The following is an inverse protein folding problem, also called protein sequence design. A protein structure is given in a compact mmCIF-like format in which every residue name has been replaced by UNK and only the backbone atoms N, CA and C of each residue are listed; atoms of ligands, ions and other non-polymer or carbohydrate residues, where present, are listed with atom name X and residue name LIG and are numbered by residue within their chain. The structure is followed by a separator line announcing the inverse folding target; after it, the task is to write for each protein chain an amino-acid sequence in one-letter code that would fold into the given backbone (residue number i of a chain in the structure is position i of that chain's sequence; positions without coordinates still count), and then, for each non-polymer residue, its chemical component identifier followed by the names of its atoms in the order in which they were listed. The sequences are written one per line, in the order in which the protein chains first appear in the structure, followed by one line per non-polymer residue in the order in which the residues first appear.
data_IF_300362794707
#
_entry.id   IF_300362794707
#
_cell.length_a   1.000
_cell.length_b   1.000
_cell.length_c   1.000
_cell.angle_alpha   90.00
_cell.angle_beta   90.00
_cell.angle_gamma   90.00
#
_symmetry.space_group_name_H-M   'P 1'
#
loop_
_entity.id
_entity.type
_entity.pdbx_description
1 polymer ?
#
# COMPACT_ATOMS: atom_id res chain seq x y z
N UNK A 1 25.74 3.53 -7.35
CA UNK A 1 24.68 1.90 -6.87
C UNK A 1 24.21 1.59 -7.97
N UNK A 2 24.26 0.68 -8.59
CA UNK A 2 23.41 -0.04 -10.11
C UNK A 2 23.03 -1.12 -9.55
N UNK A 3 22.02 -1.77 -10.33
CA UNK A 3 21.53 -3.41 -10.52
C UNK A 3 20.11 -2.85 -9.45
N UNK A 4 19.74 -1.68 -8.91
CA UNK A 4 18.45 -1.38 -8.55
C UNK A 4 17.21 -2.09 -8.55
N UNK A 5 16.92 -2.82 -7.67
CA UNK A 5 15.44 -3.92 -7.78
C UNK A 5 14.57 -3.31 -6.32
N UNK A 6 13.15 -4.00 -6.87
CA UNK A 6 12.43 -3.83 -5.48
C UNK A 6 10.95 -4.60 -5.97
N UNK A 7 10.99 -5.33 -4.57
CA UNK A 7 10.27 -6.41 -4.58
C UNK A 7 9.57 -6.10 -2.93
N UNK A 8 8.09 -6.52 -3.35
CA UNK A 8 7.31 -6.42 -1.82
C UNK A 8 6.96 -8.40 -1.62
N UNK A 9 6.64 -8.47 0.35
CA UNK A 9 5.97 -9.31 0.12
C UNK A 9 5.00 -9.33 0.19
N UNK A 10 4.04 -10.70 -0.07
CA UNK A 10 2.75 -10.82 0.22
C UNK A 10 2.13 -10.02 1.35
N UNK A 11 0.79 -9.30 1.19
CA UNK A 11 0.26 -8.27 1.76
C UNK A 11 -0.87 -8.43 1.99
N UNK A 12 -1.43 -7.75 2.69
CA UNK A 12 -3.15 -8.13 3.04
C UNK A 12 -4.17 -7.63 1.74
N UNK A 13 -3.91 -6.67 0.97
CA UNK A 13 -4.41 -5.92 -0.28
C UNK A 13 -3.71 -6.14 -1.26
N UNK A 14 -2.79 -7.67 -2.09
CA UNK A 14 -1.99 -7.66 -3.13
C UNK A 14 -1.63 -6.51 -3.71
N UNK A 15 -0.87 -5.70 -2.88
CA UNK A 15 -0.13 -4.79 -3.82
C UNK A 15 1.32 -5.00 -3.90
N UNK A 16 1.73 -4.86 -5.26
CA UNK A 16 2.77 -5.27 -5.71
C UNK A 16 3.33 -4.08 -6.97
N UNK A 17 4.70 -3.40 -7.13
CA UNK A 17 4.87 -2.87 -8.43
C UNK A 17 4.31 -3.52 -9.66
N UNK A 18 3.64 -2.25 -10.53
CA UNK A 18 3.49 -2.80 -11.78
C UNK A 18 4.25 -3.04 -12.75
N UNK A 19 5.77 -2.11 -12.57
CA UNK A 19 6.87 -2.02 -13.55
C UNK A 19 8.23 -2.44 -12.63
N UNK A 20 8.84 -2.58 -13.28
CA UNK A 20 10.38 -2.70 -12.19
C UNK A 20 10.94 -1.48 -11.77
N UNK A 21 11.56 -1.21 -10.60
CA UNK A 21 12.46 0.26 -10.45
C UNK A 21 12.97 0.82 -11.92
N UNK A 22 12.88 2.21 -12.23
CA UNK A 22 12.92 2.59 -13.31
C UNK A 22 13.82 4.39 -13.19
N UNK A 23 15.55 3.53 -12.65
CA UNK A 23 16.77 4.20 -12.44
C UNK A 23 17.89 3.80 -13.67
N UNK A 24 17.55 4.66 -14.79
CA UNK A 24 18.50 4.05 -16.29
C UNK A 24 20.12 4.27 -15.85
N UNK A 25 20.49 5.24 -14.68
CA UNK A 25 21.85 5.07 -14.25
C UNK A 25 22.47 5.28 -13.28
N UNK A 26 23.66 4.96 -13.18
CA UNK A 26 24.52 4.66 -12.14
C UNK A 26 24.09 5.70 -11.15
N UNK A 27 23.79 5.43 -9.53
CA UNK A 27 23.69 6.77 -8.56
C UNK A 27 24.95 6.42 -7.54
N UNK A 28 26.12 7.79 -7.91
CA UNK A 28 26.90 8.15 -7.66
C UNK A 28 26.67 8.75 -6.20
N UNK A 29 28.12 8.62 -5.56
CA UNK A 29 28.60 9.30 -4.18
C UNK A 29 27.56 10.64 -4.05
N UNK A 30 27.06 10.85 -2.98
CA UNK A 30 26.06 12.14 -2.96
C UNK A 30 24.87 12.76 -3.90
N UNK A 31 24.74 12.00 -4.63
CA UNK A 31 23.75 11.92 -5.65
C UNK A 31 22.42 11.78 -5.31
N UNK A 32 21.42 12.54 -5.54
CA UNK A 32 19.40 12.05 -5.04
C UNK A 32 18.77 11.91 -6.13
N UNK A 33 18.06 10.88 -5.97
CA UNK A 33 17.10 10.94 -7.21
C UNK A 33 15.61 11.06 -6.76
N UNK A 34 14.75 11.58 -7.22
CA UNK A 34 13.31 11.10 -7.31
C UNK A 34 12.54 10.48 -8.40
N UNK A 35 11.68 8.90 -7.77
CA UNK A 35 11.21 7.81 -8.40
C UNK A 35 10.04 7.53 -8.21
N UNK A 36 9.51 7.46 -8.72
CA UNK A 36 7.89 7.07 -9.10
C UNK A 36 7.75 5.45 -9.42
N UNK A 37 6.88 5.06 -8.45
CA UNK A 37 6.71 3.27 -8.74
C UNK A 37 5.50 3.40 -8.77
N UNK A 38 4.68 3.22 -9.98
CA UNK A 38 3.19 2.86 -9.73
C UNK A 38 3.40 1.54 -9.23
N UNK A 39 1.54 1.07 -8.78
CA UNK A 39 1.82 -0.05 -8.05
C UNK A 39 0.12 -0.52 -8.71
N UNK A 40 -0.44 -1.99 -8.04
CA UNK A 40 -1.50 -2.35 -8.57
C UNK A 40 -2.22 -3.23 -7.33
N UNK A 41 -3.03 -3.97 -7.33
CA UNK A 41 -3.25 -4.65 -6.09
C UNK A 41 -3.77 -6.10 -6.89
N UNK A 42 -3.04 -6.70 -7.46
CA UNK A 42 -3.63 -8.07 -8.37
C UNK A 42 -2.66 -9.23 -7.82
N UNK A 43 -1.89 -9.37 -6.79
CA UNK A 43 -1.40 -10.34 -6.11
C UNK A 43 -1.75 -10.97 -5.35
N UNK A 44 -1.50 -12.36 -4.99
CA UNK A 44 -2.26 -12.96 -4.27
C UNK A 44 -1.91 -12.25 -2.84
N UNK A 45 -3.27 -12.49 -1.61
CA UNK A 45 -3.13 -11.71 -1.08
C UNK A 45 -2.77 -12.67 0.55
N UNK A 46 -2.31 -12.07 1.47
CA UNK A 46 -2.11 -12.91 2.85
C UNK A 46 -1.86 -11.67 3.67
N UNK A 47 -3.10 -12.24 4.48
CA UNK A 47 -3.60 -11.08 5.81
C UNK A 47 -2.14 -10.95 6.70
N UNK A 48 -2.08 -9.83 7.07
CA UNK A 48 -0.66 -9.09 7.87
C UNK A 48 -0.76 -8.36 8.94
N UNK A 49 -0.55 -8.20 9.84
CA UNK A 49 -0.51 -7.32 11.07
C UNK A 49 0.76 -6.51 11.20
N UNK A 50 -0.07 -5.06 11.66
CA UNK A 50 -0.89 -4.42 11.02
C UNK A 50 -1.83 -4.68 9.86
N UNK A 51 -2.85 -4.45 9.71
CA UNK A 51 -3.20 -5.10 8.42
C UNK A 51 -3.00 -4.30 7.09
N UNK A 52 -2.29 -3.03 7.47
CA UNK A 52 -1.61 -1.89 6.30
C UNK A 52 0.23 -1.93 6.56
N UNK A 53 0.46 -3.10 6.77
CA UNK A 53 1.73 -3.44 6.98
C UNK A 53 2.33 -3.99 5.37
N UNK A 54 3.24 -2.92 4.88
CA UNK A 54 3.95 -3.72 3.64
C UNK A 54 5.88 -4.10 4.25
N UNK A 55 5.53 -5.25 3.23
CA UNK A 55 7.00 -5.80 3.86
C UNK A 55 8.27 -5.18 2.47
N UNK A 56 9.14 -4.43 2.13
CA UNK A 56 9.93 -4.55 1.22
C UNK A 56 11.36 -4.95 1.21
N UNK A 57 11.64 -5.37 0.12
CA UNK A 57 13.06 -5.41 0.16
C UNK A 57 13.79 -4.63 -1.35
N UNK A 58 15.10 -3.95 -0.78
CA UNK A 58 15.24 -3.49 -1.97
C UNK A 58 16.73 -3.70 -2.20
N UNK A 59 16.89 -4.33 -3.34
CA UNK A 59 18.50 -4.72 -3.97
C UNK A 59 19.24 -3.38 -4.90
N UNK A 60 20.31 -3.70 -4.67
CA UNK A 60 21.19 -2.94 -5.83
C UNK A 60 22.65 -3.65 -5.68
N UNK A 61 23.54 -2.83 -6.45
CA UNK A 61 24.54 -4.20 -6.55
C UNK A 61 26.16 -4.51 -5.46
N UNK A 62 25.48 -4.12 -4.27
CA UNK A 62 25.94 -4.03 -3.35
C UNK A 62 25.52 -4.96 -1.96
N UNK A 63 24.31 -5.28 -1.72
CA UNK A 63 23.35 -6.38 -0.70
C UNK A 63 21.90 -6.27 -0.92
N UNK A 64 20.97 -6.61 -0.25
CA UNK A 64 19.51 -6.27 -0.26
C UNK A 64 19.07 -6.01 1.23
N UNK A 65 18.27 -5.06 0.92
CA UNK A 65 18.09 -4.43 2.67
C UNK A 65 16.05 -4.60 2.35
N UNK A 66 16.16 -4.80 3.89
CA UNK A 66 14.21 -4.96 4.22
C UNK A 66 14.10 -3.30 4.84
N UNK A 67 12.89 -3.08 4.87
CA UNK A 67 12.36 -2.30 5.68
C UNK A 67 10.72 -2.56 5.44
N UNK A 68 9.88 -2.10 6.52
CA UNK A 68 8.64 -1.84 6.87
C UNK A 68 7.79 -0.47 6.11
N UNK A 69 6.78 -0.51 5.97
CA UNK A 69 6.40 0.97 5.76
C UNK A 69 4.82 0.16 5.88
N UNK A 70 3.67 1.62 6.14
CA UNK A 70 2.16 1.45 6.53
C UNK A 70 1.88 2.08 5.19
N UNK A 71 0.99 1.32 4.62
CA UNK A 71 0.24 1.99 3.38
C UNK A 71 -0.85 2.92 3.98
N UNK A 72 -1.03 4.15 3.89
CA UNK A 72 -2.57 4.82 3.71
C UNK A 72 -4.08 4.18 3.64
N UNK A 73 -4.50 3.81 4.34
CA UNK A 73 -5.81 3.00 3.46
C UNK A 73 -6.85 3.75 2.64
N UNK A 74 -6.09 4.97 2.64
CA UNK A 74 -7.46 6.34 1.57
C UNK A 74 -6.68 5.91 0.30
N UNK A 75 -5.18 5.79 -0.08
CA UNK A 75 -4.97 5.30 -1.30
C UNK A 75 -5.37 3.83 -2.26
N UNK A 76 -6.44 3.06 -0.91
CA UNK A 76 -7.03 1.61 -1.68
C UNK A 76 -8.63 2.31 -2.13
N UNK A 77 -9.12 3.42 -1.77
CA UNK A 77 -10.29 3.57 -2.45
C UNK A 77 -10.43 4.09 -3.65
N UNK A 78 -11.35 2.78 -4.18
CA UNK A 78 -11.83 3.15 -5.66
C UNK A 78 -12.58 4.43 -5.81
N UNK A 79 -12.31 4.78 -7.19
CA UNK A 79 -13.46 6.17 -7.62
C UNK A 79 -15.14 5.41 -7.77
N UNK A 80 -15.17 4.73 -7.82
CA UNK A 80 -16.93 4.19 -7.88
C UNK A 80 -17.14 3.84 -6.44
N UNK A 81 -17.12 4.61 -5.70
CA UNK A 81 -16.91 3.88 -4.40
C UNK A 81 -18.45 4.34 -3.58
N UNK A 82 -19.06 5.36 -4.55
CA UNK A 82 -20.16 6.21 -3.81
C UNK A 82 -21.55 5.17 -4.16
N UNK A 83 -22.22 4.93 -3.17
CA UNK A 83 -23.27 3.63 -2.61
C UNK A 83 -24.53 4.99 -2.71
N UNK A 84 -25.63 4.33 -4.10
CA UNK A 84 -26.99 4.98 -3.62
C UNK A 84 -27.61 4.54 -2.55
N UNK A 85 -28.80 6.07 -2.28
CA UNK A 85 -29.10 5.78 -0.85
C UNK A 85 -30.08 4.83 -0.04
N UNK A 86 -30.75 3.95 -1.37
CA UNK A 86 -31.23 2.92 -1.08
C UNK A 86 -30.64 2.17 -0.48
N UNK A 87 -29.74 1.81 -1.31
CA UNK A 87 -28.90 0.65 -0.90
C UNK A 87 -28.00 0.84 0.09
N UNK A 88 -27.61 1.86 0.45
CA UNK A 88 -27.06 2.33 1.87
C UNK A 88 -27.71 2.36 3.39
N UNK A 89 -29.43 1.93 2.58
CA UNK A 89 -30.58 2.49 3.92
C UNK A 89 -30.47 0.93 4.37
N UNK A 90 -30.38 -0.11 3.45
CA UNK A 90 -30.50 -1.93 2.86
C UNK A 90 -29.21 -2.20 3.95
N UNK A 91 -27.83 -1.98 3.33
CA UNK A 91 -27.36 -2.49 3.82
C UNK A 91 -26.86 -2.15 5.12
N UNK A 92 -27.29 -0.89 5.62
CA UNK A 92 -26.76 -0.43 7.02
C UNK A 92 -27.46 -1.50 8.09
N UNK A 93 -29.00 -2.06 7.49
CA UNK A 93 -29.71 -2.47 8.69
C UNK A 93 -29.39 -3.65 8.65
N UNK A 94 -28.94 -4.52 7.41
CA UNK A 94 -28.21 -5.98 7.30
C UNK A 94 -27.00 -6.16 8.02
N UNK A 95 -26.11 -5.06 8.09
CA UNK A 95 -24.80 -5.42 9.53
C UNK A 95 -25.27 -5.62 10.59
N UNK A 96 -24.93 -6.93 11.12
CA UNK A 96 -24.89 -7.23 12.52
C UNK A 96 -24.53 -6.00 13.85
N UNK A 97 -25.33 -5.00 14.53
CA UNK A 97 -25.10 -4.03 15.53
C UNK A 97 -23.54 -4.37 16.19
N UNK A 98 -23.28 -5.48 16.20
CA UNK A 98 -21.92 -5.94 16.97
C UNK A 98 -20.77 -5.91 16.02
N UNK A 99 -20.81 -4.91 14.79
CA UNK A 99 -20.04 -4.84 13.89
C UNK A 99 -19.90 -3.20 13.87
N UNK A 100 -20.40 -1.96 14.07
CA UNK A 100 -20.49 -1.05 14.63
C UNK A 100 -19.82 -0.63 15.40
N UNK A 101 -18.94 0.08 15.02
CA UNK A 101 -17.91 0.60 15.91
C UNK A 101 -17.84 2.20 15.87
N UNK A 102 -17.65 3.09 17.22
CA UNK A 102 -17.60 4.43 17.32
C UNK A 102 -16.12 5.07 17.22
N UNK A 103 -16.03 5.81 16.83
CA UNK A 103 -14.77 6.55 16.91
C UNK A 103 -14.73 8.10 17.01
N UNK A 104 -13.71 8.63 17.76
CA UNK A 104 -13.50 10.53 17.93
C UNK A 104 -12.98 11.17 16.79
N UNK A 105 -13.17 12.07 16.46
CA UNK A 105 -12.61 12.99 15.24
C UNK A 105 -11.65 13.80 15.85
N UNK A 106 -10.15 13.45 16.93
CA UNK A 106 -9.75 14.12 17.84
C UNK A 106 -8.83 15.20 16.32
N UNK A 107 -9.26 16.35 16.62
CA UNK A 107 -8.27 17.35 16.32
C UNK A 107 -6.86 16.98 15.84
N UNK A 108 -5.91 16.95 15.10
CA UNK A 108 -4.42 16.54 15.46
C UNK A 108 -4.16 18.27 15.17
N UNK A 109 -3.89 18.95 16.56
CA UNK A 109 -3.23 20.67 16.52
C UNK A 109 -1.46 20.13 15.97
#
# INVERSE_FOLDING_TARGET
MTDLAIQFNKNSFGVIPSTPLAIPTALMPNQSIDVSLPLHTLDPVMKIEPLNNLQVAVKNNSDVFYFNCLIPLNVGFVEDGKMKDQVFLATWKDIPNEKELQFQIRKVI
#
